data_IF_353773825047
#
_entry.id   IF_353773825047
#
_cell.length_a   1.000
_cell.length_b   1.000
_cell.length_c   1.000
_cell.angle_alpha   90.00
_cell.angle_beta   90.00
_cell.angle_gamma   90.00
#
_symmetry.space_group_name_H-M   'P 1'
#
loop_
_entity.id
_entity.type
_entity.pdbx_description
1 polymer ?
#
# COMPACT_ATOMS: atom_id res chain seq x y z
N UNK A 1 36.00 15.03 20.70
CA UNK A 1 35.75 15.89 21.79
C UNK A 1 34.16 16.58 21.75
N UNK A 2 32.90 15.40 22.26
CA UNK A 2 31.76 16.24 22.05
C UNK A 2 31.70 16.94 23.48
N UNK A 3 31.87 18.51 23.08
CA UNK A 3 31.46 19.33 23.99
C UNK A 3 29.91 18.98 24.54
N UNK A 4 29.37 19.05 25.85
CA UNK A 4 28.22 18.24 26.75
C UNK A 4 27.60 20.09 26.42
N UNK A 5 26.53 20.33 25.76
CA UNK A 5 25.76 21.56 26.18
C UNK A 5 24.89 21.01 26.84
N UNK A 6 24.74 21.73 28.11
CA UNK A 6 23.67 22.14 29.12
C UNK A 6 22.87 22.51 28.77
N UNK A 7 21.24 22.12 28.15
CA UNK A 7 20.23 23.37 28.07
C UNK A 7 19.60 22.95 29.14
N UNK A 8 19.40 24.17 29.41
CA UNK A 8 18.29 24.50 30.80
C UNK A 8 16.53 24.49 29.94
N UNK A 9 15.88 24.60 31.39
CA UNK A 9 14.68 24.75 30.68
C UNK A 9 13.74 25.36 31.73
N UNK A 10 12.95 26.39 31.05
CA UNK A 10 12.51 27.47 31.74
C UNK A 10 11.47 27.32 32.65
N UNK A 11 11.16 27.92 33.12
CA UNK A 11 9.90 28.07 34.49
C UNK A 11 8.71 27.59 33.40
N UNK A 12 8.50 28.36 32.54
CA UNK A 12 7.40 28.00 31.24
C UNK A 12 7.29 26.44 31.05
N UNK A 13 9.24 25.57 30.77
CA UNK A 13 9.26 24.19 30.47
C UNK A 13 9.67 24.61 28.89
N UNK A 14 9.97 25.54 28.90
CA UNK A 14 10.68 25.96 27.16
C UNK A 14 12.21 26.08 27.63
N UNK A 15 12.37 25.02 26.32
CA UNK A 15 13.81 25.13 25.97
C UNK A 15 14.40 25.82 24.65
N UNK A 16 15.43 26.76 25.43
CA UNK A 16 16.13 27.69 23.92
C UNK A 16 17.28 26.85 23.39
N UNK A 17 17.25 26.27 22.23
CA UNK A 17 17.87 25.52 21.15
C UNK A 17 19.04 26.47 20.76
N UNK A 18 20.69 26.43 21.15
CA UNK A 18 21.17 27.31 20.40
C UNK A 18 21.19 27.65 18.94
N UNK A 19 21.20 28.28 18.35
CA UNK A 19 21.64 28.58 16.74
C UNK A 19 22.38 27.90 16.08
N UNK A 20 23.38 27.13 16.66
CA UNK A 20 24.53 26.19 16.23
C UNK A 20 23.88 24.82 15.84
N UNK A 21 22.82 24.20 16.85
CA UNK A 21 22.14 23.27 16.84
C UNK A 21 20.82 23.05 15.92
N UNK A 22 20.58 24.66 15.74
CA UNK A 22 19.51 24.78 14.14
C UNK A 22 20.18 24.67 13.15
N UNK A 23 21.12 25.02 12.96
CA UNK A 23 22.19 25.38 11.66
C UNK A 23 22.42 23.94 11.02
N UNK A 24 23.08 23.24 12.22
CA UNK A 24 23.37 21.95 12.30
C UNK A 24 22.67 20.82 11.58
N UNK A 25 21.52 20.98 12.17
CA UNK A 25 20.26 20.32 12.18
C UNK A 25 19.53 21.06 10.95
N UNK A 26 20.19 22.15 9.83
CA UNK A 26 19.31 22.38 8.50
C UNK A 26 17.67 22.98 8.93
N UNK A 27 17.48 23.36 10.63
CA UNK A 27 16.40 24.21 10.87
C UNK A 27 16.56 25.75 10.56
N UNK A 28 16.27 26.29 9.46
CA UNK A 28 15.62 27.98 9.15
C UNK A 28 14.44 28.34 9.94
N UNK A 29 14.49 29.26 10.47
CA UNK A 29 13.50 29.85 11.84
C UNK A 29 12.60 30.85 10.52
N UNK A 30 11.28 31.01 10.44
CA UNK A 30 10.57 30.19 11.27
C UNK A 30 9.90 28.60 10.48
N UNK A 31 10.33 27.47 11.06
CA UNK A 31 10.03 26.08 10.88
C UNK A 31 9.04 25.72 11.88
N UNK A 32 7.89 25.09 11.85
CA UNK A 32 7.26 24.10 12.67
C UNK A 32 7.88 23.22 12.88
N UNK A 33 8.37 22.66 14.39
CA UNK A 33 8.65 21.59 14.83
C UNK A 33 7.55 20.53 15.40
N UNK A 34 7.99 19.43 15.44
CA UNK A 34 7.91 18.17 16.14
C UNK A 34 8.32 17.61 17.12
N UNK A 35 8.26 17.60 18.69
CA UNK A 35 9.15 17.39 19.43
C UNK A 35 8.26 15.57 20.62
N UNK A 36 8.58 14.96 20.41
CA UNK A 36 8.38 13.93 21.02
C UNK A 36 9.16 13.05 21.51
N UNK A 37 8.79 11.61 22.48
CA UNK A 37 9.34 11.16 23.60
C UNK A 37 10.08 9.77 22.69
N UNK A 38 11.25 9.53 22.36
CA UNK A 38 11.07 8.07 21.16
C UNK A 38 11.55 6.73 22.48
N UNK A 39 12.00 7.45 23.10
CA UNK A 39 12.10 6.18 24.58
C UNK A 39 12.85 7.02 25.53
N UNK A 40 12.62 6.03 26.74
CA UNK A 40 12.64 6.55 27.83
C UNK A 40 14.12 7.26 28.17
N UNK A 41 14.26 9.09 28.58
CA UNK A 41 15.12 9.64 28.46
C UNK A 41 15.48 10.13 27.36
N UNK A 42 15.06 9.89 26.09
CA UNK A 42 15.28 10.29 25.02
C UNK A 42 14.16 10.94 24.08
N UNK A 43 14.38 12.52 23.69
CA UNK A 43 13.74 13.30 22.91
C UNK A 43 13.75 13.59 21.78
N UNK A 44 13.59 13.34 20.97
CA UNK A 44 13.65 13.79 19.65
C UNK A 44 13.15 15.52 19.27
N UNK A 45 13.51 16.22 18.42
CA UNK A 45 12.79 17.26 17.66
C UNK A 45 13.31 17.33 16.58
N UNK A 46 12.47 17.19 15.51
CA UNK A 46 11.78 17.15 13.98
C UNK A 46 11.56 18.00 13.63
N UNK A 47 11.69 18.25 11.86
CA UNK A 47 10.74 19.38 11.14
C UNK A 47 9.82 17.60 10.30
N UNK A 48 8.36 18.09 10.50
CA UNK A 48 7.70 16.74 10.06
C UNK A 48 7.70 16.20 8.89
N UNK A 49 8.62 16.97 7.77
CA UNK A 49 9.11 16.17 6.45
C UNK A 49 10.42 14.92 7.39
N UNK A 50 11.33 15.34 8.05
CA UNK A 50 12.32 14.28 8.67
C UNK A 50 11.63 13.18 9.45
N UNK A 51 10.37 14.06 10.12
CA UNK A 51 9.98 12.59 10.77
C UNK A 51 9.29 11.54 9.89
N UNK A 52 8.49 12.49 8.91
CA UNK A 52 7.70 10.99 8.02
C UNK A 52 9.02 9.99 7.32
N UNK A 53 9.86 10.88 6.90
CA UNK A 53 11.01 10.47 6.09
C UNK A 53 12.05 9.23 6.90
N UNK A 54 11.98 10.24 8.31
CA UNK A 54 12.06 8.63 9.43
C UNK A 54 11.23 7.73 9.64
N UNK A 55 10.32 7.46 9.72
CA UNK A 55 9.11 6.77 9.99
C UNK A 55 8.95 6.09 8.70
N UNK A 56 9.42 5.94 7.32
CA UNK A 56 9.43 5.55 6.27
C UNK A 56 10.60 3.95 6.43
N UNK A 57 11.20 4.93 6.36
CA UNK A 57 12.81 4.17 6.33
C UNK A 57 12.58 3.42 7.93
N UNK A 58 12.18 3.58 9.05
CA UNK A 58 11.54 2.40 10.10
C UNK A 58 10.86 1.27 9.32
N UNK A 59 10.25 1.58 8.90
CA UNK A 59 9.11 0.43 8.08
C UNK A 59 9.66 -0.14 7.32
N UNK A 60 10.65 0.19 5.87
CA UNK A 60 11.17 -0.08 5.55
C UNK A 60 12.00 -1.41 5.82
N UNK A 61 13.08 -0.93 7.00
CA UNK A 61 14.08 -1.52 8.08
C UNK A 61 12.77 -2.79 8.70
N UNK A 62 12.01 -2.43 9.05
CA UNK A 62 11.45 -3.61 10.00
C UNK A 62 10.31 -4.59 8.72
N UNK A 63 10.31 -4.11 7.98
CA UNK A 63 9.75 -5.08 6.65
C UNK A 63 11.27 -6.01 6.41
N UNK A 64 11.17 -6.89 7.02
CA UNK A 64 12.31 -7.93 6.01
C UNK A 64 12.10 -8.08 5.00
N UNK A 65 13.26 -7.96 4.24
CA UNK A 65 13.65 -8.00 2.65
C UNK A 65 13.20 -9.57 2.64
N UNK A 66 12.44 -9.53 1.64
CA UNK A 66 11.37 -10.71 1.54
C UNK A 66 12.17 -12.10 1.34
N UNK A 67 12.61 -12.80 2.01
CA UNK A 67 13.73 -13.40 1.46
C UNK A 67 12.89 -15.24 1.68
N UNK A 68 12.20 -15.32 0.71
CA UNK A 68 11.73 -16.67 0.22
C UNK A 68 11.62 -16.08 -0.87
N UNK A 69 12.12 -17.36 -1.59
CA UNK A 69 11.71 -17.98 -3.30
C UNK A 69 10.68 -17.59 -3.96
N UNK A 70 9.63 -16.16 -3.58
CA UNK A 70 9.03 -16.08 -4.15
C UNK A 70 8.60 -15.61 -5.70
N UNK A 71 8.76 -16.93 -6.81
CA UNK A 71 9.01 -15.74 -8.01
C UNK A 71 7.57 -15.42 -8.53
N UNK A 72 7.58 -14.24 -8.13
CA UNK A 72 6.26 -13.49 -8.58
C UNK A 72 6.38 -13.33 -10.34
N UNK A 73 6.34 -14.38 -11.11
CA UNK A 73 6.49 -14.63 -12.41
C UNK A 73 5.69 -15.73 -12.08
N UNK A 74 6.10 -16.71 -11.29
CA UNK A 74 5.10 -18.16 -11.37
C UNK A 74 3.78 -17.86 -10.91
N UNK A 75 3.55 -16.69 -9.93
CA UNK A 75 2.35 -16.49 -9.17
C UNK A 75 1.73 -15.82 -10.33
N UNK A 76 2.03 -14.93 -11.43
CA UNK A 76 1.54 -14.67 -12.37
C UNK A 76 1.18 -15.12 -13.64
N UNK A 77 2.00 -16.40 -13.76
CA UNK A 77 1.55 -17.75 -14.75
C UNK A 77 0.48 -18.34 -14.43
N UNK A 78 0.52 -18.62 -12.83
CA UNK A 78 -0.71 -19.27 -12.33
C UNK A 78 -2.14 -18.61 -12.63
N UNK A 79 -2.08 -17.30 -12.43
CA UNK A 79 -3.45 -16.26 -12.61
C UNK A 79 -3.72 -16.33 -13.86
N UNK A 80 -2.87 -16.26 -14.93
CA UNK A 80 -3.10 -15.99 -16.44
C UNK A 80 -3.61 -17.46 -16.76
N UNK A 81 -3.54 -18.90 -16.03
CA UNK A 81 -4.04 -20.25 -16.57
C UNK A 81 -5.28 -20.39 -16.05
N UNK A 82 -5.41 -19.29 -14.71
CA UNK A 82 -6.57 -19.97 -13.97
C UNK A 82 -7.74 -18.73 -14.83
N UNK A 83 -7.36 -17.61 -15.16
CA UNK A 83 -8.22 -16.61 -16.43
C UNK A 83 -8.62 -17.47 -17.09
N UNK A 84 -7.64 -18.20 -18.37
CA UNK A 84 -8.01 -18.93 -19.04
C UNK A 84 -9.07 -19.66 -18.88
N UNK A 85 -8.99 -20.33 -18.25
CA UNK A 85 -9.89 -21.87 -17.16
C UNK A 85 -11.30 -20.76 -17.27
N UNK A 86 -11.24 -19.89 -16.57
CA UNK A 86 -12.12 -19.51 -16.37
C UNK A 86 -13.24 -18.94 -17.69
N UNK A 87 -11.87 -18.43 -18.16
CA UNK A 87 -12.75 -18.10 -19.88
C UNK A 87 -13.39 -19.17 -20.53
N UNK A 88 -12.87 -20.03 -20.74
CA UNK A 88 -12.75 -21.29 -21.67
C UNK A 88 -14.38 -21.91 -21.08
N UNK A 89 -14.32 -22.27 -19.65
CA UNK A 89 -16.06 -22.35 -18.99
C UNK A 89 -16.74 -21.68 -19.33
N UNK A 90 -16.60 -20.51 -19.43
CA UNK A 90 -17.51 -19.73 -19.31
C UNK A 90 -18.03 -19.59 -21.03
N UNK A 91 -16.91 -19.50 -22.15
CA UNK A 91 -17.54 -19.64 -23.57
C UNK A 91 -18.07 -21.29 -23.73
N UNK A 92 -17.87 -22.49 -22.80
CA UNK A 92 -18.49 -23.22 -23.51
C UNK A 92 -19.85 -23.31 -22.83
N UNK A 93 -20.03 -22.84 -21.66
CA UNK A 93 -21.53 -22.39 -20.65
C UNK A 93 -22.19 -21.75 -21.89
N UNK A 94 -22.03 -20.73 -22.40
CA UNK A 94 -22.46 -19.58 -23.10
C UNK A 94 -23.42 -20.96 -24.61
N UNK A 95 -22.43 -21.52 -25.08
CA UNK A 95 -22.42 -22.35 -26.27
C UNK A 95 -23.66 -23.33 -26.10
N UNK A 96 -23.50 -23.84 -24.71
CA UNK A 96 -24.61 -25.02 -24.72
C UNK A 96 -26.07 -24.52 -23.92
N UNK A 97 -25.67 -23.22 -23.32
CA UNK A 97 -27.13 -22.05 -23.32
C UNK A 97 -27.67 -21.93 -24.55
N UNK A 98 -26.90 -21.74 -25.75
CA UNK A 98 -27.33 -21.10 -27.46
C UNK A 98 -28.14 -22.30 -27.50
N UNK A 99 -27.19 -23.32 -27.80
CA UNK A 99 -28.29 -24.53 -28.60
C UNK A 99 -29.59 -24.50 -27.82
N UNK A 100 -29.29 -24.80 -26.19
CA UNK A 100 -30.57 -25.17 -25.96
C UNK A 100 -31.47 -24.31 -25.95
N UNK A 101 -31.28 -22.89 -25.60
CA UNK A 101 -32.49 -22.17 -26.74
C UNK A 101 -32.97 -21.74 -27.69
N UNK A 102 -32.23 -22.23 -29.22
CA UNK A 102 -32.33 -22.69 -30.12
C UNK A 102 -33.11 -23.70 -30.22
N UNK A 103 -33.00 -25.19 -29.77
CA UNK A 103 -34.02 -26.42 -29.35
C UNK A 103 -35.10 -25.55 -28.54
N UNK A 104 -35.40 -25.02 -27.62
CA UNK A 104 -36.77 -24.66 -27.13
C UNK A 104 -37.33 -23.58 -27.83
N UNK A 105 -36.72 -22.93 -28.72
CA UNK A 105 -37.42 -21.80 -29.61
C UNK A 105 -38.32 -22.31 -31.02
N UNK A 106 -37.37 -23.35 -31.21
CA UNK A 106 -37.87 -24.83 -32.17
C UNK A 106 -39.42 -25.25 -31.87
N UNK A 107 -39.22 -25.63 -30.15
CA UNK A 107 -39.84 -26.65 -29.61
C UNK A 107 -41.12 -25.46 -29.44
N UNK A 108 -41.10 -24.03 -29.85
CA UNK A 108 -42.11 -23.59 -29.08
C UNK A 108 -42.79 -23.02 -30.51
N UNK A 109 -41.88 -22.99 -31.59
CA UNK A 109 -42.70 -22.68 -32.83
C UNK A 109 -43.38 -23.57 -33.32
N UNK A 110 -42.88 -25.03 -33.06
CA UNK A 110 -43.78 -25.88 -33.41
C UNK A 110 -45.04 -26.49 -32.78
N UNK A 111 -45.03 -25.91 -31.73
CA UNK A 111 -46.47 -26.29 -30.68
C UNK A 111 -47.43 -24.79 -31.07
N UNK A 112 -47.28 -23.53 -31.57
CA UNK A 112 -47.80 -22.97 -31.78
C UNK A 112 -47.94 -22.76 -33.36
N UNK A 113 -47.62 -23.94 -33.98
CA UNK A 113 -48.12 -24.49 -35.37
C UNK A 113 -47.45 -23.62 -36.33
N UNK A 114 -46.10 -22.97 -36.42
CA UNK A 114 -45.40 -21.73 -36.92
C UNK A 114 -44.61 -22.33 -38.06
N UNK A 115 -44.19 -23.43 -37.65
CA UNK A 115 -42.98 -24.59 -38.35
C UNK A 115 -43.61 -24.63 -40.22
N UNK A 116 -43.81 -23.93 -40.48
CA UNK A 116 -43.74 -24.09 -41.93
C UNK A 116 -44.24 -22.70 -42.79
N UNK A 117 -43.04 -21.62 -43.45
CA UNK A 117 -43.06 -21.29 -44.89
C UNK A 117 -41.52 -21.30 -44.90
#
# INVERSE_FOLDING_TARGET
>A
MSRLLELRMDAKRRVALPSVLLEAAGIENPTRLLAYAESPGRFVIATPEAAVAAASQRIWADLDPTDSGYDASADVRAMRDEDVRVADRNAAARADSDEQADEDGRRLLAALGLTGA
#
